data_IF_031166701993
#
_entry.id   IF_031166701993
#
_cell.length_a   1.000
_cell.length_b   1.000
_cell.length_c   1.000
_cell.angle_alpha   90.00
_cell.angle_beta   90.00
_cell.angle_gamma   90.00
#
_symmetry.space_group_name_H-M   'P 1'
#
loop_
_entity.id
_entity.type
_entity.pdbx_description
1 polymer ?
#
# COMPACT_ATOMS: atom_id res chain seq x y z
N UNK A 1 -11.46 -42.23 4.84
CA UNK A 1 -11.40 -41.09 4.89
C UNK A 1 -10.34 -40.81 4.85
N UNK A 2 -9.94 -40.12 3.90
CA UNK A 2 -8.57 -40.38 3.26
C UNK A 2 -7.61 -38.90 3.95
N UNK A 3 -6.45 -39.34 4.66
CA UNK A 3 -5.24 -38.08 5.54
C UNK A 3 -5.19 -37.51 4.04
N UNK A 4 -5.39 -36.13 4.19
CA UNK A 4 -4.59 -35.11 3.62
C UNK A 4 -4.02 -33.97 4.13
N UNK A 5 -2.72 -35.02 5.27
CA UNK A 5 -1.76 -33.65 5.23
C UNK A 5 -0.96 -33.27 4.65
N UNK A 6 -1.13 -32.72 4.08
CA UNK A 6 -0.19 -32.13 3.09
C UNK A 6 0.80 -31.28 3.66
N UNK A 7 1.92 -31.40 2.67
CA UNK A 7 3.09 -31.43 3.51
C UNK A 7 3.18 -29.35 3.71
N UNK A 8 3.43 -29.19 4.40
CA UNK A 8 3.85 -27.58 4.71
C UNK A 8 5.64 -27.94 4.31
N UNK A 9 6.18 -27.87 3.03
CA UNK A 9 7.39 -27.24 2.89
C UNK A 9 7.09 -26.47 1.32
N UNK A 10 6.54 -25.34 1.78
CA UNK A 10 7.12 -23.99 0.75
C UNK A 10 8.38 -24.04 1.32
N UNK A 11 9.43 -24.11 0.41
CA UNK A 11 11.06 -23.93 0.39
C UNK A 11 11.44 -22.71 0.34
N UNK A 12 11.43 -22.10 1.83
CA UNK A 12 12.10 -21.00 2.16
C UNK A 12 13.07 -20.54 1.54
N UNK A 13 13.37 -20.42 0.21
CA UNK A 13 14.24 -19.89 -0.15
C UNK A 13 14.44 -18.84 -0.68
N UNK A 14 13.27 -18.25 -1.14
CA UNK A 14 12.90 -16.55 -1.67
C UNK A 14 13.37 -15.64 -1.01
N UNK A 15 14.98 -15.46 -1.51
CA UNK A 15 15.79 -14.53 -0.99
C UNK A 15 15.56 -13.24 -1.22
N UNK A 16 14.02 -12.90 -2.37
CA UNK A 16 13.80 -10.99 -2.43
C UNK A 16 13.51 -10.03 -1.84
N UNK A 17 14.34 -9.23 -1.73
CA UNK A 17 14.62 -8.27 -0.97
C UNK A 17 13.37 -7.63 -0.45
N UNK A 18 12.61 -7.26 0.43
CA UNK A 18 11.41 -6.39 0.86
C UNK A 18 11.60 -5.39 0.06
N UNK A 19 10.33 -4.69 -0.77
CA UNK A 19 10.37 -3.35 -1.51
C UNK A 19 10.70 -2.15 -0.35
N UNK A 20 11.44 -1.60 -0.72
CA UNK A 20 12.45 -0.44 -0.28
C UNK A 20 11.19 0.60 -0.02
N UNK A 21 10.87 1.14 1.51
CA UNK A 21 10.04 2.13 1.88
C UNK A 21 7.99 0.71 2.45
N UNK A 22 8.55 -0.22 2.02
CA UNK A 22 7.53 -1.50 2.87
C UNK A 22 7.72 -1.50 4.24
N UNK A 23 6.51 -1.28 4.75
CA UNK A 23 6.14 -1.00 6.50
C UNK A 23 5.15 -2.73 6.59
N UNK A 24 5.15 -3.05 6.26
CA UNK A 24 4.33 -4.91 5.77
C UNK A 24 4.87 -5.37 4.70
N UNK A 25 5.03 -6.28 4.59
CA UNK A 25 4.61 -7.58 3.59
C UNK A 25 3.80 -8.48 4.28
N UNK A 26 3.07 -8.96 2.73
CA UNK A 26 2.22 -10.41 3.20
C UNK A 26 3.65 -11.73 2.44
N UNK A 27 2.85 -12.80 2.57
CA UNK A 27 3.26 -14.12 2.22
C UNK A 27 2.95 -14.23 0.77
N UNK A 28 3.95 -14.79 -0.18
CA UNK A 28 3.87 -15.01 -1.81
C UNK A 28 2.52 -15.49 -2.17
N UNK A 29 1.94 -15.17 -3.38
CA UNK A 29 0.78 -16.27 -3.53
C UNK A 29 1.68 -17.14 -4.48
N UNK A 30 0.26 -18.33 -4.38
CA UNK A 30 0.96 -19.05 -5.03
C UNK A 30 1.31 -18.82 -6.97
N UNK A 31 0.82 -17.80 -6.98
CA UNK A 31 0.82 -17.55 -8.49
C UNK A 31 2.21 -16.39 -8.38
N UNK A 32 3.12 -16.29 -7.31
CA UNK A 32 4.41 -15.99 -7.85
C UNK A 32 4.32 -14.60 -7.55
N UNK A 33 3.33 -13.61 -6.91
CA UNK A 33 3.40 -12.44 -6.60
C UNK A 33 3.18 -12.16 -5.19
N UNK A 34 3.15 -10.96 -4.10
CA UNK A 34 2.80 -10.72 -3.26
C UNK A 34 2.28 -9.41 -2.87
N UNK A 35 1.63 -8.64 -1.75
CA UNK A 35 1.32 -7.75 -1.89
C UNK A 35 2.32 -7.01 -0.28
N UNK A 36 2.38 -5.29 -0.49
CA UNK A 36 3.08 -4.70 0.68
C UNK A 36 2.33 -3.66 0.90
N UNK A 37 2.29 -3.21 1.96
CA UNK A 37 1.80 -1.59 2.53
C UNK A 37 3.36 -0.62 2.64
N UNK A 38 2.89 0.27 2.48
CA UNK A 38 3.50 1.48 2.91
C UNK A 38 3.63 2.22 3.67
N UNK A 39 3.79 3.11 3.71
CA UNK A 39 2.99 4.78 4.78
C UNK A 39 2.03 5.11 4.77
N UNK A 40 1.38 5.81 5.05
CA UNK A 40 -0.42 5.68 5.88
C UNK A 40 -0.40 7.65 6.38
N UNK A 41 -1.28 8.03 5.34
CA UNK A 41 -1.25 9.67 6.03
C UNK A 41 -2.86 9.84 5.84
N UNK A 42 -3.21 10.25 7.40
CA UNK A 42 -4.28 10.62 7.69
C UNK A 42 -4.68 12.68 7.93
N UNK A 43 -5.63 12.97 6.84
CA UNK A 43 -5.78 14.05 6.29
C UNK A 43 -6.96 14.56 7.66
N UNK A 44 -7.01 15.36 8.68
CA UNK A 44 -7.72 15.97 9.81
C UNK A 44 -8.27 17.19 9.16
N UNK A 45 -7.72 18.53 8.76
CA UNK A 45 -7.69 18.81 8.59
C UNK A 45 -9.82 19.66 7.62
N UNK A 46 -10.35 20.22 8.60
CA UNK A 46 -11.37 20.85 8.13
C UNK A 46 -11.96 20.31 6.84
N UNK A 47 -12.09 19.23 6.67
CA UNK A 47 -13.03 18.21 6.09
C UNK A 47 -14.71 18.36 6.75
N UNK A 48 -15.70 18.72 6.08
CA UNK A 48 -16.93 18.97 6.16
C UNK A 48 -17.30 18.22 7.40
N UNK A 49 -17.13 18.33 8.85
CA UNK A 49 -17.26 17.87 10.19
C UNK A 49 -17.11 16.53 10.35
N UNK A 50 -17.60 15.59 9.16
CA UNK A 50 -17.54 13.76 9.51
C UNK A 50 -16.81 13.01 9.00
N UNK A 51 -15.65 13.37 8.33
CA UNK A 51 -14.99 12.48 7.78
C UNK A 51 -13.71 12.65 7.27
N UNK A 52 -12.49 12.12 8.06
CA UNK A 52 -11.35 12.09 7.55
C UNK A 52 -11.08 11.34 6.02
N UNK A 53 -10.13 11.98 5.13
CA UNK A 53 -9.87 11.60 4.43
C UNK A 53 -8.10 10.97 4.79
N UNK A 54 -7.74 9.44 4.06
CA UNK A 54 -6.51 9.06 3.84
C UNK A 54 -5.89 8.05 2.85
N UNK A 55 -4.25 8.73 2.70
CA UNK A 55 -3.50 8.01 1.99
C UNK A 55 -2.91 7.24 2.17
N UNK A 56 -2.78 5.91 1.56
CA UNK A 56 -2.19 5.24 1.68
C UNK A 56 -1.13 4.64 0.45
N UNK A 57 -0.16 4.22 0.82
CA UNK A 57 1.31 3.96 0.02
C UNK A 57 0.61 2.28 -0.15
N UNK A 58 0.22 1.51 -1.24
CA UNK A 58 0.87 -0.06 -1.17
C UNK A 58 0.79 -0.37 -2.33
N UNK A 59 1.35 -1.88 -2.81
CA UNK A 59 1.68 -2.51 -3.92
C UNK A 59 1.87 -3.88 -4.18
N UNK A 60 2.79 -4.06 -4.85
CA UNK A 60 2.50 -5.92 -5.56
C UNK A 60 4.28 -6.13 -5.86
N UNK A 61 5.00 -7.26 -5.42
CA UNK A 61 5.77 -7.79 -5.63
C UNK A 61 6.20 -9.28 -6.51
N UNK A 62 6.69 -8.95 -7.83
CA UNK A 62 7.03 -10.12 -8.32
C UNK A 62 7.89 -11.22 -8.02
N UNK A 63 8.78 -12.40 -7.60
CA UNK A 63 9.74 -13.01 -8.08
C UNK A 63 11.02 -13.25 -8.48
N UNK A 64 10.70 -11.77 -9.40
CA UNK A 64 11.92 -11.50 -10.02
C UNK A 64 12.19 -10.15 -9.61
N UNK A 65 11.66 -9.44 -8.67
CA UNK A 65 12.18 -8.10 -7.98
C UNK A 65 11.26 -7.10 -8.50
N UNK A 66 10.22 -7.25 -9.33
CA UNK A 66 9.93 -6.34 -9.99
C UNK A 66 8.63 -5.41 -8.96
N UNK A 67 8.74 -4.30 -9.22
CA UNK A 67 7.69 -3.88 -8.06
C UNK A 67 6.74 -2.32 -8.43
N UNK A 68 5.66 -3.30 -8.40
CA UNK A 68 4.43 -1.72 -8.43
C UNK A 68 3.67 -1.51 -7.71
N UNK A 69 3.59 -0.22 -7.37
CA UNK A 69 3.25 0.90 -6.46
C UNK A 69 2.03 1.37 -6.41
N UNK A 70 1.05 1.79 -6.04
CA UNK A 70 -0.10 2.28 -6.09
C UNK A 70 -0.72 3.15 -4.93
N UNK A 71 -1.04 4.31 -4.96
CA UNK A 71 -1.88 5.14 -3.88
C UNK A 71 -3.10 5.27 -3.69
N UNK A 72 -3.48 4.53 -2.75
CA UNK A 72 -4.92 4.99 -2.09
C UNK A 72 -5.80 6.31 -1.94
N UNK A 73 -6.77 6.55 -2.26
CA UNK A 73 -7.19 7.72 -1.47
C UNK A 73 -8.54 6.70 -1.14
N UNK A 74 -8.77 7.38 0.65
CA UNK A 74 -9.77 6.16 1.50
C UNK A 74 -10.47 7.69 2.17
N UNK A 75 -11.63 7.84 1.90
CA UNK A 75 -12.82 7.93 2.69
C UNK A 75 -13.89 7.54 3.30
N UNK A 76 -14.43 7.45 4.66
CA UNK A 76 -15.52 6.96 5.35
C UNK A 76 -16.92 6.45 4.39
N UNK A 77 -16.68 7.71 4.06
CA UNK A 77 -18.00 8.11 3.76
C UNK A 77 -17.82 8.51 1.68
N UNK A 78 -18.67 7.53 0.59
CA UNK A 78 -18.67 8.14 -0.67
C UNK A 78 -19.25 8.99 -1.04
N UNK A 79 -18.61 9.84 -1.79
CA UNK A 79 -19.38 11.18 -2.15
C UNK A 79 -19.14 12.40 -0.95
N UNK A 80 -17.91 12.27 -0.23
CA UNK A 80 -17.94 13.27 0.68
C UNK A 80 -17.37 14.50 -0.30
N UNK A 81 -17.87 15.71 0.49
CA UNK A 81 -17.42 17.16 0.16
C UNK A 81 -16.18 17.50 0.82
N UNK A 82 -15.09 18.11 0.20
CA UNK A 82 -14.04 18.18 0.82
C UNK A 82 -14.04 19.83 0.58
N UNK A 83 -13.77 20.43 1.28
CA UNK A 83 -13.75 22.18 1.70
C UNK A 83 -12.01 22.57 0.84
N UNK A 84 -11.89 23.69 0.64
CA UNK A 84 -10.60 24.21 -0.33
C UNK A 84 -9.71 24.00 0.77
N UNK A 85 -9.38 23.72 1.72
CA UNK A 85 -8.59 23.91 2.85
C UNK A 85 -7.88 22.14 2.79
N UNK A 86 -9.01 21.27 3.06
CA UNK A 86 -8.77 19.93 2.75
C UNK A 86 -8.19 19.34 1.33
N UNK A 87 -8.80 20.32 0.53
CA UNK A 87 -8.20 19.85 -0.76
C UNK A 87 -6.73 20.38 -1.17
N UNK A 88 -6.46 21.05 -0.47
CA UNK A 88 -4.95 21.40 -0.41
C UNK A 88 -4.27 20.51 0.12
N UNK A 89 -4.72 20.41 1.26
CA UNK A 89 -3.99 19.34 2.33
C UNK A 89 -3.56 17.86 1.61
N UNK A 90 -5.35 17.43 0.52
CA UNK A 90 -5.06 16.47 0.47
C UNK A 90 -4.12 16.19 -0.67
N UNK A 91 -4.24 17.68 -1.66
CA UNK A 91 -3.10 17.35 -2.66
C UNK A 91 -1.73 17.37 -2.33
N UNK A 92 -1.20 18.16 -1.45
CA UNK A 92 0.04 18.12 -1.05
C UNK A 92 0.19 16.63 -0.16
N UNK A 93 -0.42 15.63 0.87
CA UNK A 93 -0.22 14.54 1.24
C UNK A 93 -0.15 13.38 -0.51
N UNK A 94 -0.85 13.98 -1.29
CA UNK A 94 -0.38 12.75 -2.52
C UNK A 94 0.63 13.13 -3.35
N UNK A 95 1.34 14.35 -3.07
CA UNK A 95 2.29 14.58 -4.19
C UNK A 95 3.57 13.99 -3.18
N UNK A 96 3.55 13.81 -1.65
CA UNK A 96 4.12 13.32 -0.80
C UNK A 96 4.96 12.52 -1.35
N UNK A 97 3.27 11.30 -1.30
CA UNK A 97 3.16 10.10 -1.04
C UNK A 97 4.11 9.79 -2.67
N UNK A 98 3.38 10.46 -3.73
CA UNK A 98 4.20 9.97 -5.16
C UNK A 98 5.67 10.06 -4.75
N UNK A 99 6.35 11.16 -4.54
CA UNK A 99 7.67 11.49 -4.13
C UNK A 99 8.42 10.08 -3.53
N UNK A 100 7.51 9.92 -2.47
CA UNK A 100 8.03 7.99 -1.81
C UNK A 100 8.01 7.12 -2.93
N UNK A 101 6.84 6.90 -3.50
CA UNK A 101 6.65 6.45 -4.56
C UNK A 101 8.30 6.09 -5.33
N UNK A 102 8.55 7.31 -6.57
CA UNK A 102 9.40 7.26 -7.08
C UNK A 102 10.98 7.07 -5.76
N UNK A 103 11.25 7.90 -5.16
CA UNK A 103 12.07 7.45 -4.16
C UNK A 103 12.38 5.89 -4.16
N UNK A 104 11.79 5.42 -3.86
CA UNK A 104 11.51 3.97 -3.63
C UNK A 104 11.54 3.14 -4.76
N UNK A 105 11.29 3.47 -5.89
CA UNK A 105 11.31 2.71 -7.29
C UNK A 105 12.95 3.21 -7.99
N UNK A 106 13.61 4.51 -8.23
CA UNK A 106 14.60 4.70 -8.19
C UNK A 106 16.03 4.20 -7.92
N UNK A 107 16.09 2.36 -7.89
CA UNK A 107 17.33 1.70 -7.94
C UNK A 107 17.55 0.76 -9.19
#
# INVERSE_FOLDING_TARGET
MQDDTRPAGADSTDNTPTPLGAVAVDDWTPSGWRSFKGTSRTIAADITETTEFRVDIAGEQDRDGTVDRYIHVLSAVYGDAINPAGARALAAALIDAADECERASAM
#
